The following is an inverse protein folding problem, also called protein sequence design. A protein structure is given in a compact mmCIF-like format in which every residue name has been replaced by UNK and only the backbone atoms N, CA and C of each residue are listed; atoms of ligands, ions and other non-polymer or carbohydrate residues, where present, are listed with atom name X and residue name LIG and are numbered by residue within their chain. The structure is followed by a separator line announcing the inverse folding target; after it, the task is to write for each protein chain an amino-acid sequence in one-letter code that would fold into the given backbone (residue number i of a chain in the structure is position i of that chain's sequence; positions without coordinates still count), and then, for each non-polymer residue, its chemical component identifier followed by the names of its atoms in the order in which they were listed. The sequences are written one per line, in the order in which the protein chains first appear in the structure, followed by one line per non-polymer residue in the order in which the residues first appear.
data_IF_475931374660
#
_entry.id   IF_475931374660
#
_cell.length_a   1.000
_cell.length_b   1.000
_cell.length_c   1.000
_cell.angle_alpha   90.00
_cell.angle_beta   90.00
_cell.angle_gamma   90.00
#
_symmetry.space_group_name_H-M   'P 1'
#
loop_
_entity.id
_entity.type
_entity.pdbx_description
1 polymer ?
#
# COMPACT_ATOMS: atom_id res chain seq x y z
N UNK A 1 -14.99 17.32 23.47
CA UNK A 1 -15.41 17.40 22.09
C UNK A 1 -15.46 15.54 21.15
N UNK A 2 -16.37 15.32 21.27
CA UNK A 2 -15.90 13.62 20.40
C UNK A 2 -15.43 14.09 19.00
N UNK A 3 -14.68 13.34 18.66
CA UNK A 3 -13.94 13.33 17.51
C UNK A 3 -14.35 11.93 16.53
N UNK A 4 -15.47 12.00 15.67
CA UNK A 4 -15.51 11.13 14.59
C UNK A 4 -15.03 11.13 13.57
N UNK A 5 -14.53 11.84 13.13
CA UNK A 5 -13.70 12.31 11.97
C UNK A 5 -12.48 11.75 11.50
N UNK A 6 -11.25 11.50 12.88
CA UNK A 6 -10.18 10.82 13.03
C UNK A 6 -9.90 9.64 12.64
N UNK A 7 -9.00 9.12 11.82
CA UNK A 7 -8.92 8.11 11.19
C UNK A 7 -7.65 7.06 12.18
N UNK A 8 -7.76 7.63 13.62
CA UNK A 8 -6.82 7.10 14.94
C UNK A 8 -8.35 5.94 15.21
N UNK A 9 -8.52 4.77 14.14
CA UNK A 9 -9.41 3.67 14.85
C UNK A 9 -8.90 3.24 16.19
N UNK A 10 -7.90 2.84 16.31
CA UNK A 10 -7.18 2.00 17.96
C UNK A 10 -7.18 3.38 19.07
N UNK A 11 -7.23 4.61 18.64
CA UNK A 11 -6.95 5.04 19.82
C UNK A 11 -5.53 5.66 20.39
N UNK A 12 -4.66 5.22 19.71
CA UNK A 12 -3.64 4.83 19.62
C UNK A 12 -2.56 6.27 19.88
N UNK A 13 -3.11 7.32 19.35
CA UNK A 13 -2.72 8.87 18.76
C UNK A 13 -2.83 9.60 20.78
N UNK A 14 -3.66 9.25 21.44
CA UNK A 14 -3.86 9.62 22.28
C UNK A 14 -3.42 9.03 23.79
N UNK A 15 -3.32 7.79 23.29
CA UNK A 15 -2.16 7.06 24.63
C UNK A 15 -0.91 7.66 24.95
N UNK A 16 -1.73 8.61 26.46
CA UNK A 16 -0.21 8.87 27.23
C UNK A 16 1.29 8.23 27.42
N UNK A 17 0.40 6.42 27.83
CA UNK A 17 1.45 5.77 28.34
C UNK A 17 2.50 5.19 27.35
N UNK A 18 1.47 4.77 25.79
CA UNK A 18 2.38 4.49 24.71
C UNK A 18 3.61 5.86 24.61
N UNK A 19 3.00 6.94 24.68
CA UNK A 19 4.23 8.22 24.57
C UNK A 19 4.80 8.37 25.20
N UNK A 20 4.74 8.21 26.60
CA UNK A 20 5.90 7.75 27.79
C UNK A 20 6.53 6.62 27.24
N UNK A 21 6.79 5.61 26.96
CA UNK A 21 7.31 4.65 27.09
C UNK A 21 8.19 4.90 25.86
N UNK A 22 7.52 5.37 24.49
CA UNK A 22 8.04 5.89 23.61
C UNK A 22 9.62 6.79 23.98
N UNK A 23 8.86 7.78 24.23
CA UNK A 23 9.85 8.37 25.22
C UNK A 23 11.01 8.33 25.84
N UNK A 24 10.96 7.60 27.01
CA UNK A 24 11.58 6.77 27.91
C UNK A 24 12.70 5.86 26.80
N UNK A 25 12.57 5.68 25.53
CA UNK A 25 13.51 5.11 24.58
C UNK A 25 14.18 6.14 23.94
N UNK A 26 14.15 7.17 23.76
CA UNK A 26 14.99 8.24 23.23
C UNK A 26 16.27 8.47 24.11
N UNK A 27 17.15 8.78 23.49
CA UNK A 27 18.52 9.42 23.85
C UNK A 27 18.70 10.49 23.12
N UNK A 28 19.87 11.45 23.22
CA UNK A 28 20.53 12.40 21.96
C UNK A 28 21.21 11.50 21.06
N UNK A 29 21.46 10.44 20.90
CA UNK A 29 21.90 9.52 20.23
C UNK A 29 20.69 8.98 19.21
N UNK A 30 20.29 8.74 19.89
CA UNK A 30 18.93 8.31 19.15
C UNK A 30 18.12 8.61 18.44
N UNK A 31 17.63 10.06 19.17
CA UNK A 31 16.72 11.25 18.29
C UNK A 31 17.23 11.67 17.41
N UNK A 32 16.98 11.39 16.42
CA UNK A 32 17.26 11.81 15.06
C UNK A 32 15.88 12.60 14.20
N UNK A 33 16.14 13.73 14.23
CA UNK A 33 14.91 14.52 13.97
C UNK A 33 14.79 14.74 12.50
N UNK A 34 15.41 13.95 11.60
CA UNK A 34 15.31 14.28 10.23
C UNK A 34 16.63 13.32 9.72
N UNK A 35 16.55 12.62 8.90
CA UNK A 35 17.24 11.69 7.63
C UNK A 35 18.11 12.71 7.00
N UNK A 36 18.01 13.70 6.34
CA UNK A 36 19.11 14.90 5.66
C UNK A 36 19.24 14.27 4.63
N UNK A 37 18.59 13.17 4.21
CA UNK A 37 19.03 12.60 2.39
C UNK A 37 18.06 11.46 1.79
N UNK A 38 18.04 11.09 0.69
CA UNK A 38 16.65 10.02 0.32
C UNK A 38 17.45 8.67 1.08
N UNK A 39 16.51 7.69 0.98
CA UNK A 39 17.05 6.36 1.19
C UNK A 39 18.05 5.89 0.57
N UNK A 40 18.07 5.75 -0.74
CA UNK A 40 19.04 5.67 -2.04
C UNK A 40 20.43 6.18 -1.67
N UNK A 41 20.14 6.86 -1.07
CA UNK A 41 21.95 7.70 -0.29
C UNK A 41 22.16 7.36 0.92
N UNK A 42 21.94 8.31 1.96
CA UNK A 42 22.29 8.29 3.26
C UNK A 42 21.76 8.10 4.53
N UNK A 43 20.17 7.97 3.76
CA UNK A 43 18.94 8.28 4.56
C UNK A 43 18.15 6.98 5.07
N UNK A 44 18.98 6.00 4.75
CA UNK A 44 18.74 4.29 4.99
C UNK A 44 19.29 3.73 6.38
N UNK A 45 18.31 3.99 7.41
CA UNK A 45 18.84 3.91 8.58
C UNK A 45 18.43 2.56 8.87
N UNK A 46 19.37 2.13 9.71
CA UNK A 46 18.94 0.33 10.16
C UNK A 46 17.55 0.54 10.68
N UNK A 47 16.79 1.69 11.08
CA UNK A 47 15.28 0.63 11.59
C UNK A 47 14.64 0.80 10.23
N UNK A 48 14.66 1.27 9.18
CA UNK A 48 14.03 0.61 7.96
C UNK A 48 14.04 -0.83 7.53
N UNK A 49 15.36 -0.86 7.59
CA UNK A 49 15.46 -2.22 7.78
C UNK A 49 14.82 -3.77 8.49
N UNK A 50 14.69 -2.93 9.76
CA UNK A 50 14.40 -4.05 10.73
C UNK A 50 12.88 -3.85 10.82
N UNK A 51 12.32 -2.77 10.57
CA UNK A 51 10.75 -2.47 10.30
C UNK A 51 10.33 -3.29 9.05
N UNK A 52 10.84 -3.00 8.31
CA UNK A 52 10.84 -3.89 6.33
C UNK A 52 10.64 -5.50 6.48
N UNK A 53 11.57 -5.61 7.46
CA UNK A 53 11.84 -7.51 7.73
C UNK A 53 10.73 -7.71 8.77
N UNK A 54 10.41 -7.31 9.59
CA UNK A 54 9.50 -7.41 10.58
C UNK A 54 8.34 -7.15 9.93
N UNK A 55 7.37 -6.24 8.99
CA UNK A 55 6.52 -6.53 8.21
C UNK A 55 6.51 -7.66 6.96
N UNK A 56 7.57 -7.74 6.49
CA UNK A 56 7.74 -9.27 5.59
C UNK A 56 7.38 -10.24 6.55
N UNK A 57 7.78 -10.71 7.62
CA UNK A 57 7.58 -11.60 8.24
C UNK A 57 5.85 -11.61 9.01
N UNK A 58 5.58 -10.54 9.29
CA UNK A 58 4.33 -10.27 9.69
C UNK A 58 3.38 -10.89 9.09
N UNK A 59 3.52 -10.48 7.28
CA UNK A 59 2.78 -10.76 6.51
C UNK A 59 2.92 -12.05 5.59
N UNK A 60 4.48 -12.66 6.36
CA UNK A 60 4.16 -13.63 5.35
C UNK A 60 5.24 -13.99 4.31
N UNK A 61 5.25 -12.40 3.78
CA UNK A 61 5.83 -12.38 2.29
C UNK A 61 7.43 -12.25 2.12
N UNK A 62 8.01 -12.46 0.83
CA UNK A 62 9.80 -12.19 0.27
C UNK A 62 10.29 -10.60 1.05
N UNK A 63 9.03 -9.81 0.97
CA UNK A 63 9.58 -8.25 1.16
C UNK A 63 8.78 -7.51 2.03
N UNK A 64 9.32 -6.20 2.15
CA UNK A 64 8.48 -4.95 2.71
C UNK A 64 9.45 -3.56 1.74
N UNK A 65 8.81 -2.75 1.72
CA UNK A 65 9.56 -1.26 1.34
C UNK A 65 8.29 -0.28 2.28
N UNK A 66 8.94 0.11 2.85
CA UNK A 66 8.77 1.75 3.36
C UNK A 66 8.65 3.05 2.82
N UNK A 67 8.17 3.85 2.64
CA UNK A 67 8.00 5.58 1.84
C UNK A 67 7.45 6.24 3.29
N UNK A 68 7.62 7.29 3.11
CA UNK A 68 7.02 8.60 3.22
C UNK A 68 5.42 8.87 3.39
N UNK A 69 4.33 7.99 3.08
CA UNK A 69 3.28 8.12 3.19
C UNK A 69 2.05 7.21 1.89
N UNK A 70 0.93 7.16 2.19
CA UNK A 70 0.11 6.36 1.15
C UNK A 70 0.37 7.09 0.11
N UNK A 71 0.48 8.03 0.42
CA UNK A 71 0.46 9.14 -1.70
C UNK A 71 1.21 8.84 -1.96
N UNK A 72 2.44 8.85 -0.98
CA UNK A 72 3.74 8.72 -2.18
C UNK A 72 3.81 7.23 -2.66
N UNK A 73 3.06 6.19 -1.74
CA UNK A 73 3.68 4.88 -2.09
C UNK A 73 2.65 4.71 -3.46
N UNK A 74 1.41 5.22 -3.49
CA UNK A 74 0.33 5.01 -4.79
C UNK A 74 0.61 6.02 -5.89
N UNK A 75 1.41 7.34 -5.40
CA UNK A 75 1.51 8.33 -6.44
C UNK A 75 3.04 7.78 -7.02
N UNK A 76 3.89 6.90 -6.54
CA UNK A 76 5.33 6.21 -7.17
C UNK A 76 5.35 4.99 -8.05
N UNK A 77 4.54 4.12 -7.14
CA UNK A 77 4.39 2.73 -7.47
C UNK A 77 3.50 2.58 -8.83
N UNK A 78 2.70 2.76 -9.19
CA UNK A 78 1.55 2.73 -10.21
C UNK A 78 2.78 3.42 -11.74
N UNK A 79 3.17 4.38 -11.37
CA UNK A 79 3.87 4.52 -12.35
C UNK A 79 5.24 4.59 -12.90
N UNK A 80 6.08 3.10 -11.54
CA UNK A 80 7.11 2.69 -12.06
C UNK A 80 6.61 1.11 -12.70
N UNK A 81 5.84 0.90 -12.21
CA UNK A 81 5.13 -0.89 -12.60
C UNK A 81 4.76 -0.57 -14.20
N UNK A 82 4.15 0.46 -14.30
CA UNK A 82 3.25 0.87 -15.78
C UNK A 82 3.88 1.02 -16.96
N UNK A 83 3.79 0.44 -17.99
CA UNK A 83 4.06 0.78 -19.29
C UNK A 83 2.89 1.25 -20.32
N UNK A 84 3.27 1.56 -21.42
CA UNK A 84 2.13 1.68 -22.76
C UNK A 84 1.20 0.54 -22.86
N UNK A 85 1.75 -0.72 -22.47
CA UNK A 85 1.16 -1.94 -22.78
C UNK A 85 0.47 -2.61 -21.94
N UNK A 86 0.13 -1.27 -20.63
CA UNK A 86 -0.40 -2.01 -19.48
C UNK A 86 -2.04 -1.50 -19.68
N UNK A 87 -2.63 -2.30 -19.01
CA UNK A 87 -3.92 -1.52 -18.74
C UNK A 87 -4.34 -1.18 -17.42
N UNK A 88 -4.89 -0.35 -16.98
CA UNK A 88 -5.46 -0.18 -15.30
C UNK A 88 -6.97 -0.40 -14.98
N UNK A 89 -7.15 -1.56 -14.47
CA UNK A 89 -8.60 -1.44 -14.61
C UNK A 89 -8.93 -1.13 -12.47
N UNK A 90 -9.10 0.35 -12.78
CA UNK A 90 -9.77 0.75 -11.61
C UNK A 90 -11.24 0.90 -10.91
N UNK A 91 -11.20 0.55 -9.94
CA UNK A 91 -12.87 0.37 -9.00
C UNK A 91 -12.94 2.21 -9.30
N UNK A 92 -14.17 2.79 -9.12
CA UNK A 92 -14.78 4.42 -9.75
C UNK A 92 -14.41 4.75 -7.92
N UNK A 93 -14.24 3.83 -6.92
CA UNK A 93 -14.50 4.89 -5.35
C UNK A 93 -13.32 4.77 -4.96
N UNK A 94 -11.84 4.18 -5.83
CA UNK A 94 -10.45 4.34 -5.10
C UNK A 94 -10.01 5.67 -4.92
N UNK A 95 -9.48 6.01 -3.82
CA UNK A 95 -8.77 7.05 -2.93
C UNK A 95 -8.16 7.97 -4.06
N UNK A 96 -8.06 9.28 -3.86
CA UNK A 96 -7.13 10.00 -5.23
C UNK A 96 -6.03 9.46 -5.32
N UNK A 97 -4.95 9.24 -4.31
CA UNK A 97 -3.24 9.23 -4.44
C UNK A 97 -3.95 8.00 -5.34
N UNK A 98 -4.37 6.66 -5.97
CA UNK A 98 -4.38 5.67 -6.92
C UNK A 98 -4.19 6.51 -7.90
N UNK A 99 -5.50 7.93 -8.13
CA UNK A 99 -6.44 8.34 -9.04
C UNK A 99 -4.66 9.15 -9.67
N UNK A 100 -4.43 9.58 -8.98
CA UNK A 100 -3.10 10.53 -9.50
C UNK A 100 -1.81 9.53 -9.71
N UNK A 101 -1.50 8.21 -8.90
CA UNK A 101 -0.24 7.78 -9.24
C UNK A 101 -0.92 7.17 -10.65
N UNK A 102 -2.04 6.69 -11.21
CA UNK A 102 -2.80 6.22 -12.33
C UNK A 102 -2.45 7.40 -13.64
N UNK A 103 -2.90 8.91 -13.16
CA UNK A 103 -2.81 9.84 -14.54
C UNK A 103 -1.06 10.01 -14.35
N UNK A 104 -0.26 9.91 -13.57
CA UNK A 104 1.30 9.80 -13.48
C UNK A 104 1.81 8.82 -14.18
N UNK A 105 0.97 7.52 -14.81
CA UNK A 105 1.39 6.03 -15.21
C UNK A 105 1.51 6.53 -17.09
N UNK A 106 2.05 5.44 -17.66
CA UNK A 106 1.68 5.58 -19.20
C UNK A 106 0.48 4.59 -19.72
N UNK A 107 -0.15 3.83 -18.77
CA UNK A 107 -0.63 2.91 -18.65
C UNK A 107 -2.52 3.68 -19.26
N UNK A 108 -2.86 2.87 -19.92
CA UNK A 108 -4.38 3.14 -20.42
C UNK A 108 -4.92 2.70 -18.60
N UNK A 109 -6.38 3.41 -18.34
CA UNK A 109 -7.14 3.04 -17.62
C UNK A 109 -8.51 3.48 -17.78
N UNK A 110 -9.27 2.06 -17.49
CA UNK A 110 -10.69 2.47 -17.25
C UNK A 110 -11.14 1.64 -16.19
N UNK A 111 -11.87 2.76 -15.92
CA UNK A 111 -12.78 2.82 -14.33
C UNK A 111 -14.00 1.94 -14.71
N UNK A 112 -13.69 0.49 -13.98
CA UNK A 112 -15.32 0.17 -13.56
C UNK A 112 -16.38 0.79 -12.30
N UNK A 113 -17.30 0.10 -12.51
CA UNK A 113 -18.54 0.30 -11.20
C UNK A 113 -18.29 0.10 -10.00
N UNK A 114 -18.49 0.52 -8.89
CA UNK A 114 -17.75 0.31 -7.54
C UNK A 114 -18.19 -1.49 -7.01
N UNK A 115 -17.57 -2.18 -6.89
CA UNK A 115 -17.78 -3.79 -6.21
C UNK A 115 -18.33 -4.37 -7.47
N UNK A 116 -18.18 -3.76 -8.77
CA UNK A 116 -18.78 -4.63 -10.05
C UNK A 116 -18.07 -5.56 -10.22
N UNK A 117 -18.15 -6.90 -9.82
CA UNK A 117 -17.03 -8.08 -10.57
C UNK A 117 -17.43 -8.51 -11.75
N UNK A 118 -18.87 -8.64 -12.12
CA UNK A 118 -19.43 -8.63 -13.70
C UNK A 118 -18.74 -8.07 -14.67
N UNK A 119 -18.97 -6.97 -14.19
CA UNK A 119 -18.31 -5.70 -15.08
C UNK A 119 -17.18 -6.16 -15.56
N UNK A 120 -16.09 -5.86 -14.13
CA UNK A 120 -14.55 -5.91 -14.17
C UNK A 120 -14.27 -7.49 -14.83
N UNK A 121 -14.93 -8.60 -15.21
CA UNK A 121 -14.73 -9.91 -15.76
C UNK A 121 -15.10 -9.77 -16.77
N UNK A 122 -16.15 -8.77 -17.27
CA UNK A 122 -16.32 -8.80 -19.03
C UNK A 122 -15.56 -7.27 -19.67
N UNK A 123 -15.05 -6.56 -18.75
CA UNK A 123 -13.79 -5.65 -18.96
C UNK A 123 -12.68 -6.59 -19.63
N UNK A 124 -12.09 -7.52 -18.65
CA UNK A 124 -10.83 -8.32 -18.50
C UNK A 124 -11.27 -9.39 -20.24
N UNK A 125 -12.32 -10.00 -20.42
CA UNK A 125 -12.43 -11.06 -21.04
C UNK A 125 -12.16 -10.04 -22.50
N UNK A 126 -12.49 -8.73 -22.81
CA UNK A 126 -12.52 -7.96 -23.99
C UNK A 126 -11.21 -7.34 -24.27
N UNK A 127 -10.23 -7.65 -22.84
CA UNK A 127 -8.71 -6.49 -23.29
C UNK A 127 -7.61 -7.43 -22.82
N UNK A 128 -7.78 -8.99 -22.25
CA UNK A 128 -6.72 -9.76 -21.95
C UNK A 128 -5.76 -9.80 -23.22
N UNK A 129 -6.13 -10.03 -24.69
CA UNK A 129 -5.20 -10.18 -25.10
C UNK A 129 -4.55 -8.92 -26.43
N UNK A 130 -4.91 -7.52 -25.59
CA UNK A 130 -4.49 -6.45 -26.73
C UNK A 130 -3.58 -5.80 -25.20
N UNK A 131 -3.14 -6.40 -24.05
CA UNK A 131 -2.29 -5.84 -23.10
C UNK A 131 -1.13 -7.16 -22.79
N UNK A 132 0.03 -6.45 -22.59
CA UNK A 132 1.09 -7.43 -22.02
C UNK A 132 0.78 -7.75 -20.59
N UNK A 133 -0.08 -6.70 -19.86
CA UNK A 133 0.26 -6.63 -18.57
C UNK A 133 -1.67 -6.11 -17.99
N UNK A 134 -2.19 -6.19 -17.15
CA UNK A 134 -3.61 -5.74 -16.67
C UNK A 134 -3.03 -5.60 -14.74
N UNK A 135 -3.53 -4.40 -14.87
CA UNK A 135 -3.44 -4.32 -12.91
C UNK A 135 -4.85 -4.01 -12.25
N UNK A 136 -5.51 -4.46 -11.97
CA UNK A 136 -6.55 -4.19 -11.39
C UNK A 136 -5.94 -3.40 -9.87
N UNK A 137 -6.68 -2.15 -9.57
CA UNK A 137 -6.73 -1.70 -9.07
C UNK A 137 -7.58 -0.99 -7.94
N UNK A 138 -7.82 -1.54 -6.13
CA UNK A 138 -8.94 -1.37 -5.92
C UNK A 138 -8.43 -1.09 -4.03
N UNK A 139 -9.50 -0.78 -3.11
CA UNK A 139 -8.62 -0.48 -1.67
C UNK A 139 -9.40 -1.91 -1.20
N UNK A 140 -9.10 -2.35 0.14
CA UNK A 140 -10.12 -3.56 0.65
C UNK A 140 -10.93 -3.13 1.53
N UNK A 141 -10.69 -1.66 2.15
CA UNK A 141 -12.18 -1.06 2.79
C UNK A 141 -12.09 0.56 2.39
N UNK A 142 -13.44 1.00 1.60
CA UNK A 142 -13.33 2.09 0.96
C UNK A 142 -13.96 3.31 1.90
N UNK A 143 -12.81 4.79 1.85
CA UNK A 143 -12.66 5.55 3.08
C UNK A 143 -14.11 6.13 3.32
N UNK A 144 -15.18 6.08 2.28
CA UNK A 144 -16.48 7.12 2.49
C UNK A 144 -17.35 5.95 2.91
N UNK A 145 -17.36 5.02 2.42
CA UNK A 145 -18.99 4.19 2.48
C UNK A 145 -18.55 3.09 3.67
N UNK A 146 -17.31 3.19 3.91
CA UNK A 146 -17.04 1.64 4.06
C UNK A 146 -17.02 0.39 4.13
N UNK A 147 -17.46 0.28 2.94
CA UNK A 147 -18.14 -0.95 2.35
C UNK A 147 -16.13 -1.88 1.80
N UNK A 148 -16.56 -3.06 1.88
CA UNK A 148 -15.43 -3.96 1.55
C UNK A 148 -15.22 -4.53 0.30
N UNK A 149 -13.89 -4.71 -0.45
CA UNK A 149 -13.88 -5.49 -1.33
C UNK A 149 -14.28 -6.64 -1.63
N UNK A 150 -14.61 -8.13 -2.43
CA UNK A 150 -15.02 -8.94 -2.65
C UNK A 150 -13.36 -9.37 -2.72
N UNK A 151 -11.88 -9.67 -2.07
CA UNK A 151 -10.59 -10.30 -2.33
C UNK A 151 -10.98 -11.13 -3.06
N UNK A 152 -11.13 -12.58 -3.00
CA UNK A 152 -11.27 -13.96 -2.91
C UNK A 152 -11.97 -13.73 -4.53
N UNK A 153 -13.04 -13.04 -4.68
CA UNK A 153 -13.61 -12.94 -6.67
C UNK A 153 -12.50 -12.34 -7.48
N UNK A 154 -11.93 -11.46 -7.21
CA UNK A 154 -10.81 -10.76 -7.62
C UNK A 154 -9.24 -11.83 -8.12
N UNK A 155 -9.27 -12.42 -6.87
CA UNK A 155 -7.91 -13.10 -7.04
C UNK A 155 -8.47 -14.41 -8.07
N UNK A 156 -9.58 -15.37 -8.21
CA UNK A 156 -10.22 -15.65 -8.81
C UNK A 156 -10.15 -15.30 -10.32
N UNK A 157 -10.58 -13.81 -10.67
CA UNK A 157 -10.52 -13.38 -11.64
C UNK A 157 -9.04 -13.47 -12.30
N UNK A 158 -8.20 -13.32 -11.32
CA UNK A 158 -6.62 -13.10 -11.84
C UNK A 158 -6.01 -14.44 -11.97
N UNK A 159 -6.76 -15.37 -11.21
CA UNK A 159 -6.11 -16.80 -11.25
C UNK A 159 -6.71 -17.23 -12.78
N UNK A 160 -7.79 -16.83 -13.73
CA UNK A 160 -8.12 -17.10 -14.83
C UNK A 160 -7.23 -16.28 -15.77
N UNK A 161 -6.21 -15.40 -15.96
CA UNK A 161 -5.45 -14.74 -16.79
C UNK A 161 -3.78 -15.04 -16.01
N UNK A 162 -3.14 -15.37 -17.00
CA UNK A 162 -2.06 -15.26 -16.63
C UNK A 162 -0.94 -13.68 -16.96
N UNK A 163 -1.68 -12.84 -16.95
CA UNK A 163 -1.11 -11.37 -17.29
C UNK A 163 -1.86 -10.25 -16.42
N UNK A 164 -2.43 -10.78 -15.19
CA UNK A 164 -3.48 -9.67 -14.71
C UNK A 164 -2.72 -10.02 -13.10
N UNK A 165 -2.22 -8.77 -12.58
CA UNK A 165 -2.38 -8.73 -11.43
C UNK A 165 -3.09 -7.48 -10.38
N UNK A 166 -2.78 -7.81 -9.28
CA UNK A 166 -3.58 -7.34 -7.88
C UNK A 166 -2.96 -5.89 -7.13
N UNK A 167 -3.34 -5.01 -7.54
CA UNK A 167 -3.15 -3.90 -6.50
C UNK A 167 -4.00 -3.31 -5.32
N UNK A 168 -4.26 -3.77 -4.17
CA UNK A 168 -4.62 -3.20 -3.29
C UNK A 168 -4.15 -2.26 -2.20
N UNK A 169 -5.05 -1.73 -1.43
CA UNK A 169 -4.78 -0.95 -0.77
C UNK A 169 -5.75 -1.18 0.43
N UNK A 170 -5.01 -1.00 1.61
CA UNK A 170 -5.04 -1.82 2.92
C UNK A 170 -4.86 -0.66 4.37
N UNK A 171 -5.21 0.69 3.31
CA UNK A 171 -4.65 2.08 4.36
C UNK A 171 -6.28 1.74 5.37
N UNK A 172 -7.20 1.49 5.03
CA UNK A 172 -8.57 1.62 6.01
C UNK A 172 -8.51 0.32 6.99
N UNK A 173 -7.86 -0.71 6.81
CA UNK A 173 -7.90 -2.10 6.99
C UNK A 173 -6.69 -2.90 7.90
N UNK A 174 -5.60 -2.22 7.64
CA UNK A 174 -4.46 -2.61 8.61
C UNK A 174 -4.65 -1.91 10.16
N UNK A 175 -4.39 -2.69 10.75
CA UNK A 175 -4.26 -2.29 12.33
C UNK A 175 -5.66 -2.53 13.20
N UNK A 176 -6.78 -3.07 12.01
CA UNK A 176 -7.96 -3.15 12.38
C UNK A 176 -8.78 -4.30 12.05
N UNK A 177 -8.71 -4.85 10.86
CA UNK A 177 -9.15 -6.39 10.40
C UNK A 177 -8.05 -7.08 10.60
N UNK A 178 -8.35 -8.69 10.56
CA UNK A 178 -7.66 -10.15 10.73
C UNK A 178 -7.55 -10.31 12.18
N UNK A 179 -6.71 -11.77 12.35
CA UNK A 179 -6.83 -12.23 13.31
C UNK A 179 -5.32 -11.35 14.46
N UNK A 180 -3.92 -10.90 13.58
CA UNK A 180 -3.52 -10.37 13.77
C UNK A 180 -2.94 -8.55 13.18
N UNK A 181 -4.33 -8.39 12.82
CA UNK A 181 -4.33 -6.74 12.51
C UNK A 181 -4.08 -6.60 11.09
N UNK A 182 -3.68 -7.69 9.92
CA UNK A 182 -2.68 -7.34 8.80
C UNK A 182 -3.77 -6.74 8.30
N UNK A 183 -4.91 -6.70 7.85
CA UNK A 183 -5.89 -6.34 7.10
C UNK A 183 -7.31 -7.27 6.59
N UNK A 184 -7.34 -6.80 5.46
CA UNK A 184 -8.82 -7.67 5.19
C UNK A 184 -7.94 -8.54 4.26
N UNK A 185 -6.52 -8.89 3.71
CA UNK A 185 -6.26 -9.79 3.04
C UNK A 185 -5.56 -10.73 3.80
N UNK A 186 -5.20 -10.78 5.25
CA UNK A 186 -5.45 -11.42 6.18
C UNK A 186 -6.89 -12.78 6.71
N UNK A 187 -7.39 -11.35 7.17
CA UNK A 187 -8.94 -12.03 7.55
C UNK A 187 -9.32 -12.60 6.16
N UNK A 188 -9.68 -12.63 4.86
CA UNK A 188 -10.27 -13.55 3.82
C UNK A 188 -8.51 -14.13 3.23
N UNK A 189 -7.82 -14.72 4.16
CA UNK A 189 -6.95 -15.63 3.64
C UNK A 189 -5.89 -15.53 2.48
N UNK A 190 -5.51 -14.59 2.13
CA UNK A 190 -5.12 -14.08 0.55
C UNK A 190 -4.24 -13.68 0.11
N UNK A 191 -3.21 -12.86 1.22
CA UNK A 191 -2.05 -12.09 1.06
C UNK A 191 -1.47 -12.48 0.16
N UNK A 192 -0.66 -13.92 0.07
CA UNK A 192 -0.04 -14.32 -0.86
C UNK A 192 -0.46 -14.45 -2.79
N UNK A 193 -1.79 -14.15 -2.41
CA UNK A 193 -2.31 -13.90 -3.68
C UNK A 193 -2.09 -12.46 -4.52
N UNK A 194 -1.44 -11.52 -3.68
CA UNK A 194 -1.66 -10.03 -4.20
C UNK A 194 -0.24 -9.74 -4.38
N UNK A 195 -0.42 -9.07 -5.42
CA UNK A 195 1.20 -8.72 -5.99
C UNK A 195 1.77 -7.32 -5.31
N UNK A 196 0.51 -6.28 -4.99
CA UNK A 196 1.25 -5.00 -4.43
C UNK A 196 0.07 -5.01 -3.51
N UNK A 197 -0.01 -5.30 -1.97
CA UNK A 197 -0.48 -4.69 -0.78
C UNK A 197 0.17 -3.90 -0.20
N UNK A 198 -0.73 -2.84 -0.43
CA UNK A 198 -0.35 -1.60 0.82
C UNK A 198 -1.04 -0.99 1.71
N UNK A 199 0.03 -1.06 2.52
CA UNK A 199 -0.96 -0.11 4.00
C UNK A 199 -0.10 1.21 4.37
N UNK A 200 -0.82 1.69 5.49
CA UNK A 200 -0.41 2.88 6.29
C UNK A 200 0.22 2.56 7.45
N UNK A 201 1.01 3.42 8.76
CA UNK A 201 0.76 3.92 9.94
C UNK A 201 0.03 4.98 10.14
N UNK A 202 -0.28 6.02 9.15
CA UNK A 202 -0.96 7.07 9.55
C UNK A 202 -2.13 7.12 10.12
N UNK A 203 -2.90 5.89 9.97
CA UNK A 203 -4.56 6.12 10.94
C UNK A 203 -4.11 5.22 12.01
N UNK A 204 -4.66 3.77 11.99
CA UNK A 204 -4.90 2.97 12.92
C UNK A 204 -3.49 2.78 14.09
N UNK A 205 -2.67 2.75 13.56
CA UNK A 205 -1.45 2.60 13.83
C UNK A 205 -0.82 4.09 14.24
N UNK A 206 -1.38 4.86 14.15
CA UNK A 206 -0.88 6.52 14.89
C UNK A 206 0.49 6.98 14.73
N UNK A 207 1.19 6.67 13.75
CA UNK A 207 2.71 7.03 13.23
C UNK A 207 2.60 7.71 11.86
N UNK A 208 3.81 7.90 10.93
CA UNK A 208 3.81 8.35 9.72
C UNK A 208 4.33 7.51 9.04
N UNK A 209 4.00 7.52 7.66
CA UNK A 209 4.74 6.64 6.46
C UNK A 209 3.78 5.35 5.74
N UNK A 210 3.98 4.73 5.14
CA UNK A 210 3.16 3.48 4.54
C UNK A 210 3.81 2.60 4.03
N UNK A 211 3.58 1.56 3.83
CA UNK A 211 4.66 0.36 3.27
C UNK A 211 3.65 -0.41 1.99
N UNK A 212 4.66 -1.05 1.03
CA UNK A 212 3.89 -2.31 0.86
C UNK A 212 5.02 -3.24 1.01
N UNK A 213 4.16 -4.58 1.15
CA UNK A 213 4.59 -5.99 1.02
C UNK A 213 4.30 -6.78 -0.68
N UNK A 214 5.19 -7.22 -0.53
CA UNK A 214 5.50 -7.51 -2.24
C UNK A 214 6.34 -9.22 -2.01
N UNK A 215 6.61 -9.06 -3.07
CA UNK A 215 8.06 -10.33 -3.84
C UNK A 215 8.75 -9.81 -3.70
N UNK A 216 10.62 -10.28 -3.51
CA UNK A 216 11.74 -9.63 -3.48
C UNK A 216 11.94 -8.79 -4.75
N UNK A 217 11.39 -9.52 -5.73
CA UNK A 217 12.00 -8.88 -7.25
C UNK A 217 11.19 -7.47 -7.54
N UNK A 218 10.21 -7.17 -7.02
CA UNK A 218 9.30 -6.20 -6.75
C UNK A 218 9.85 -5.19 -6.14
N UNK A 219 10.25 -5.42 -4.69
CA UNK A 219 11.12 -4.69 -4.23
C UNK A 219 12.07 -3.80 -4.47
N UNK A 220 13.03 -4.96 -5.14
CA UNK A 220 14.29 -4.53 -6.19
C UNK A 220 14.01 -3.40 -7.26
N UNK A 221 13.09 -3.45 -7.72
CA UNK A 221 12.61 -2.84 -8.89
C UNK A 221 12.49 -1.42 -8.23
N UNK A 222 11.23 -1.45 -7.56
CA UNK A 222 10.81 -0.35 -7.03
C UNK A 222 12.54 0.56 -6.94
N UNK A 223 13.21 0.02 -5.25
CA UNK A 223 14.15 1.23 -5.30
C UNK A 223 15.14 1.76 -6.48
N UNK A 224 14.92 1.23 -7.59
CA UNK A 224 15.27 1.94 -9.03
C UNK A 224 15.04 2.25 -9.75
N UNK A 225 13.51 2.51 -9.40
CA UNK A 225 12.61 3.26 -10.42
C UNK A 225 11.77 4.02 -9.93
N UNK A 226 11.20 3.93 -8.76
CA UNK A 226 10.30 4.75 -7.94
C UNK A 226 10.78 5.91 -7.40
N UNK A 227 10.28 7.10 -8.45
CA UNK A 227 10.84 8.39 -8.43
C UNK A 227 10.43 9.13 -6.82
N UNK A 228 9.12 8.74 -6.03
CA UNK A 228 9.16 9.22 -4.71
C UNK A 228 9.65 8.36 -3.99
N UNK A 229 10.46 7.34 -4.33
CA UNK A 229 10.92 6.70 -3.62
C UNK A 229 12.97 7.41 -3.57
N UNK A 230 13.04 7.23 -4.72
CA UNK A 230 14.54 7.72 -5.56
C UNK A 230 14.72 9.66 -5.19
N UNK A 231 13.83 10.30 -5.05
CA UNK A 231 14.07 11.83 -5.16
C UNK A 231 13.15 12.18 -3.96
N UNK A 232 12.89 11.50 -2.66
CA UNK A 232 12.38 12.69 -1.44
C UNK A 232 13.61 12.11 -0.94
N UNK A 233 13.35 13.15 0.25
CA UNK A 233 14.06 12.87 1.71
C UNK A 233 13.19 11.67 2.60
N UNK A 234 14.11 10.92 3.04
CA UNK A 234 13.48 9.97 4.09
C UNK A 234 12.85 10.38 5.36
N UNK A 235 11.80 9.41 6.19
CA UNK A 235 11.09 10.36 7.24
C UNK A 235 11.82 9.66 8.00
N UNK A 236 12.33 10.86 9.17
CA UNK A 236 13.37 10.70 10.28
C UNK A 236 13.28 9.42 11.33
N UNK A 237 14.33 8.82 11.67
CA UNK A 237 14.35 7.52 12.22
C UNK A 237 14.05 7.42 13.51
N UNK A 238 13.31 8.42 14.34
CA UNK A 238 11.79 8.46 15.63
C UNK A 238 10.52 7.89 15.09
#
# INVERSE_FOLDING_TARGET
MLNVSSKDYLGLANDISLREEFLRTLTPETFLPTSSSSRLLTGNFSDYQKLEQQLATMFGTESALIFNSGYHANTGILPAICNPHTLILADKLVHASLIDGIKLSSAKCIRYRHNDISQLQRLIAENHNAYEQIIIVTESIFSMDGDEADLPALIQLKKSYSNILLYIDEAHAFGVRGKKGLGCAEEQECINDIDFLIGTFGKAIASAGAYIVCRQLIREYLINKMRTFIFTTALPPI
#
